data_IF_414923710661
#
_entry.id   IF_414923710661
#
_cell.length_a   1.000
_cell.length_b   1.000
_cell.length_c   1.000
_cell.angle_alpha   90.00
_cell.angle_beta   90.00
_cell.angle_gamma   90.00
#
_symmetry.space_group_name_H-M   'P 1'
#
loop_
_entity.id
_entity.type
_entity.pdbx_description
1 polymer ?
#
# COMPACT_ATOMS: atom_id res chain seq x y z
N UNK A 1 4.46 17.64 -14.41
CA UNK A 1 3.09 17.65 -14.74
C UNK A 1 2.23 18.37 -13.67
N UNK A 2 1.30 19.34 -13.66
CA UNK A 2 0.41 19.84 -12.77
C UNK A 2 -0.53 18.69 -12.21
N UNK A 3 -0.53 17.57 -11.02
CA UNK A 3 -1.59 16.79 -11.26
C UNK A 3 -2.92 17.17 -10.07
N UNK A 4 -3.92 17.60 -11.45
CA UNK A 4 -5.47 17.96 -11.36
C UNK A 4 -6.20 17.39 -10.20
N UNK A 5 -6.17 16.45 -9.93
CA UNK A 5 -6.49 15.68 -9.16
C UNK A 5 -5.88 15.80 -7.57
N UNK A 6 -4.58 15.85 -7.50
CA UNK A 6 -4.68 16.49 -5.89
C UNK A 6 -4.85 17.98 -5.78
N UNK A 7 -4.81 18.67 -6.31
CA UNK A 7 -5.33 20.50 -6.40
C UNK A 7 -6.84 19.87 -5.76
N UNK A 8 -7.67 19.26 -6.62
CA UNK A 8 -9.07 18.66 -5.93
C UNK A 8 -9.24 18.36 -4.69
N UNK A 9 -8.23 17.31 -4.29
CA UNK A 9 -8.30 16.80 -3.06
C UNK A 9 -8.13 17.57 -1.93
N UNK A 10 -7.01 18.47 -1.91
CA UNK A 10 -6.28 19.07 -0.67
C UNK A 10 -6.59 20.82 -0.82
N UNK A 11 -7.04 20.88 -1.49
CA UNK A 11 -7.51 22.80 -2.25
C UNK A 11 -6.57 23.31 -3.30
N UNK A 12 -6.49 24.13 -3.95
CA UNK A 12 -5.60 24.96 -4.32
C UNK A 12 -4.58 25.76 -3.43
N UNK A 13 -5.15 26.23 -2.57
CA UNK A 13 -4.00 27.24 -1.46
C UNK A 13 -3.15 26.20 -0.87
N UNK A 14 -3.67 24.74 -0.48
CA UNK A 14 -2.98 24.60 0.83
C UNK A 14 -2.23 22.99 -0.42
N UNK A 15 -2.52 23.12 -1.99
CA UNK A 15 -1.71 22.17 -2.38
C UNK A 15 -0.63 23.13 -3.19
N UNK A 16 -1.11 24.36 -3.14
CA UNK A 16 0.13 25.50 -3.58
C UNK A 16 1.40 26.03 -2.48
N UNK A 17 1.14 25.79 -1.49
CA UNK A 17 1.98 26.11 -0.74
C UNK A 17 2.79 25.10 0.12
N UNK A 18 2.07 24.06 0.00
CA UNK A 18 2.47 22.37 0.48
C UNK A 18 3.77 21.98 -0.98
N UNK A 19 3.31 22.11 -1.86
CA UNK A 19 4.21 21.87 -3.06
C UNK A 19 5.26 22.62 -3.42
N UNK A 20 4.67 24.25 -3.44
CA UNK A 20 6.19 25.24 -3.06
C UNK A 20 7.32 24.75 -2.28
N UNK A 21 6.81 24.96 -1.29
CA UNK A 21 8.01 24.44 0.22
C UNK A 21 8.66 23.05 -0.05
N UNK A 22 8.05 21.48 -1.04
CA UNK A 22 8.52 20.61 -1.16
C UNK A 22 9.57 21.16 -2.59
N UNK A 23 9.09 21.57 -3.41
CA UNK A 23 9.82 21.89 -4.75
C UNK A 23 11.11 23.26 -4.01
N UNK A 24 10.97 23.35 -3.39
CA UNK A 24 12.25 24.90 -2.89
C UNK A 24 12.53 23.72 -2.10
N UNK A 25 12.96 22.91 -1.11
CA UNK A 25 13.64 21.84 -0.65
C UNK A 25 14.08 20.95 -1.94
N UNK A 26 13.48 20.68 -2.28
CA UNK A 26 14.18 19.20 -3.13
C UNK A 26 15.52 20.09 -4.48
N UNK A 27 14.64 21.31 -4.88
CA UNK A 27 15.70 21.83 -6.59
C UNK A 27 16.41 22.57 -5.62
N UNK A 28 16.27 23.68 -4.80
CA UNK A 28 17.34 24.84 -3.84
C UNK A 28 18.01 24.01 -3.05
N UNK A 29 17.14 23.51 -1.94
CA UNK A 29 18.50 23.31 -0.57
C UNK A 29 18.74 21.78 -0.99
N UNK A 30 18.21 21.13 -2.14
CA UNK A 30 18.90 19.50 -2.70
C UNK A 30 18.87 18.70 -0.88
N UNK A 31 17.91 18.79 -0.43
CA UNK A 31 17.28 18.21 1.17
C UNK A 31 16.30 17.15 0.58
N UNK A 32 16.13 16.04 1.41
CA UNK A 32 15.07 15.49 1.58
C UNK A 32 14.04 16.24 2.54
N UNK A 33 12.90 15.68 2.34
CA UNK A 33 11.76 16.33 3.05
C UNK A 33 11.43 15.32 4.47
N UNK A 34 10.82 15.65 5.53
CA UNK A 34 10.68 15.20 6.49
C UNK A 34 8.90 15.70 6.87
N UNK A 35 8.05 14.29 7.18
CA UNK A 35 6.74 14.73 7.42
C UNK A 35 6.25 14.00 8.51
N UNK A 36 5.73 14.12 9.35
CA UNK A 36 5.35 13.44 10.95
C UNK A 36 3.93 12.93 10.29
N UNK A 37 3.71 11.85 9.92
CA UNK A 37 2.44 10.95 9.95
C UNK A 37 1.42 10.68 10.88
N UNK A 38 0.15 10.81 10.67
CA UNK A 38 -1.16 10.97 12.03
C UNK A 38 -0.42 9.86 13.09
N UNK A 39 0.25 8.74 12.97
CA UNK A 39 0.13 8.22 13.63
C UNK A 39 1.57 8.51 14.65
N UNK A 40 2.25 9.78 14.06
CA UNK A 40 2.94 10.00 15.01
C UNK A 40 4.77 10.05 14.97
N UNK A 41 4.72 8.83 13.85
CA UNK A 41 6.01 8.65 13.34
C UNK A 41 6.61 9.80 12.17
N UNK A 42 7.77 10.54 12.24
CA UNK A 42 8.45 11.61 11.25
C UNK A 42 8.98 10.53 10.51
N UNK A 43 8.42 10.10 9.06
CA UNK A 43 8.97 10.01 7.93
C UNK A 43 9.79 10.78 7.27
N UNK A 44 11.14 9.83 6.61
CA UNK A 44 11.68 10.81 5.65
C UNK A 44 11.38 10.11 4.12
N UNK A 45 11.04 11.72 3.34
CA UNK A 45 10.60 11.87 2.24
C UNK A 45 12.11 12.02 1.44
N UNK A 46 12.53 10.87 0.65
CA UNK A 46 13.78 11.09 -0.73
C UNK A 46 13.44 12.12 -1.49
N UNK A 47 14.02 12.85 -2.00
CA UNK A 47 13.75 14.34 -3.25
C UNK A 47 13.43 13.34 -4.31
N UNK A 48 14.46 12.33 -4.63
CA UNK A 48 13.93 11.56 -5.91
C UNK A 48 12.94 10.37 -5.82
N UNK A 49 12.08 10.22 -5.11
CA UNK A 49 11.18 9.79 -5.14
C UNK A 49 10.02 10.50 -5.72
N UNK A 50 9.43 10.12 -6.02
CA UNK A 50 7.66 10.82 -6.89
C UNK A 50 6.65 10.72 -5.98
N UNK A 51 6.75 9.30 -5.73
CA UNK A 51 5.74 9.05 -3.93
C UNK A 51 5.79 10.14 -2.70
N UNK A 52 6.73 10.58 -2.61
CA UNK A 52 7.51 11.48 -1.65
C UNK A 52 6.82 13.16 -2.07
N UNK A 53 6.21 13.38 -3.04
CA UNK A 53 5.40 14.30 -3.55
C UNK A 53 4.05 14.23 -2.85
N UNK A 54 3.49 12.59 -3.56
CA UNK A 54 2.34 12.49 -3.02
C UNK A 54 1.77 12.75 -1.39
N UNK A 55 2.50 11.94 -1.45
CA UNK A 55 2.86 11.25 0.26
C UNK A 55 2.77 13.41 1.38
N UNK A 56 3.54 13.79 0.71
CA UNK A 56 3.80 15.28 1.36
C UNK A 56 2.86 16.30 0.73
N UNK A 57 2.29 16.32 -0.38
CA UNK A 57 1.19 17.12 -0.80
C UNK A 57 -0.03 16.85 0.08
N UNK A 58 -0.24 15.36 0.06
CA UNK A 58 -1.58 14.90 0.40
C UNK A 58 -1.78 15.09 2.47
N UNK A 59 -0.45 15.12 2.77
CA UNK A 59 -0.50 15.45 4.21
C UNK A 59 -0.72 13.55 4.57
N UNK A 60 0.33 12.60 4.03
CA UNK A 60 -0.05 11.60 4.13
C UNK A 60 -1.71 10.86 4.38
N UNK A 61 -2.48 11.40 3.64
CA UNK A 61 -4.03 10.80 2.85
C UNK A 61 -3.69 10.57 1.62
N UNK A 62 -2.88 9.82 1.09
CA UNK A 62 -2.76 9.16 -0.43
C UNK A 62 -3.74 8.46 -1.13
N UNK A 63 -4.34 7.58 0.16
CA UNK A 63 -5.55 6.44 -0.39
C UNK A 63 -6.98 6.84 -0.07
N UNK A 64 -7.17 8.54 0.03
CA UNK A 64 -8.52 8.52 0.41
C UNK A 64 -9.19 8.34 1.76
N UNK A 65 -8.04 7.89 2.81
CA UNK A 65 -8.25 8.08 3.80
C UNK A 65 -8.12 6.25 4.05
N UNK A 66 -7.86 5.31 2.97
CA UNK A 66 -7.79 3.76 3.82
C UNK A 66 -6.86 3.70 4.41
N UNK A 67 -5.71 4.29 4.73
CA UNK A 67 -4.34 4.45 5.71
C UNK A 67 -5.28 4.36 7.15
N UNK A 68 -6.52 5.74 7.43
CA UNK A 68 -6.57 5.56 8.83
C UNK A 68 -7.56 4.71 9.34
N UNK A 69 -8.51 3.69 8.01
CA UNK A 69 -9.24 2.81 8.09
C UNK A 69 -8.42 1.53 8.61
N UNK A 70 -7.08 1.38 7.33
CA UNK A 70 -6.70 -0.11 8.09
C UNK A 70 -5.88 0.28 9.55
N UNK A 71 -5.48 1.54 9.99
CA UNK A 71 -5.00 1.50 11.35
C UNK A 71 -5.77 1.20 12.36
N UNK A 72 -7.47 1.52 12.12
CA UNK A 72 -8.61 0.91 13.03
C UNK A 72 -8.26 -0.02 13.13
N UNK A 73 -8.24 -1.36 12.47
CA UNK A 73 -8.10 -2.44 12.07
C UNK A 73 -6.92 -2.78 12.80
N UNK A 74 -5.94 -2.43 12.96
CA UNK A 74 -4.41 -2.96 13.51
C UNK A 74 -4.42 -3.13 14.92
N UNK A 75 -3.92 -4.24 14.88
CA UNK A 75 -3.59 -4.62 16.52
C UNK A 75 -1.73 -4.86 16.92
N UNK A 76 -1.41 -4.37 18.23
CA UNK A 76 -0.50 -4.45 18.27
C UNK A 76 0.12 -5.45 18.70
N UNK A 77 -0.37 -7.12 18.86
CA UNK A 77 -0.11 -8.29 19.05
C UNK A 77 -0.04 -9.05 17.79
N UNK A 78 -0.50 -8.71 16.34
CA UNK A 78 -0.25 -8.79 15.13
C UNK A 78 0.63 -8.40 14.79
N UNK A 79 1.26 -8.90 13.08
CA UNK A 79 1.99 -8.32 12.53
C UNK A 79 1.34 -7.80 10.96
N UNK A 80 2.60 -7.20 10.70
CA UNK A 80 1.91 -6.46 9.28
C UNK A 80 2.09 -6.94 7.96
N UNK A 81 2.20 -7.21 6.81
CA UNK A 81 3.13 -7.44 5.54
C UNK A 81 2.87 -6.38 5.17
N UNK A 82 3.79 -5.80 4.34
CA UNK A 82 4.14 -4.75 3.38
C UNK A 82 4.56 -4.73 2.18
N UNK A 83 3.45 -5.53 1.36
CA UNK A 83 3.50 -5.97 0.20
C UNK A 83 4.03 -4.92 -1.07
N UNK A 84 5.33 -4.51 -1.46
CA UNK A 84 5.12 -3.28 -2.57
C UNK A 84 5.81 -1.73 -1.93
N UNK A 85 6.31 -2.29 -0.56
CA UNK A 85 6.43 -1.23 0.58
C UNK A 85 7.19 0.30 -0.18
N UNK A 86 8.08 0.08 -1.15
CA UNK A 86 8.94 1.12 -1.71
C UNK A 86 9.16 1.98 -0.81
N UNK A 87 9.07 3.61 -0.17
CA UNK A 87 9.97 3.79 0.21
C UNK A 87 9.84 3.87 2.36
N UNK A 88 8.34 3.09 2.23
CA UNK A 88 8.21 2.37 3.65
C UNK A 88 7.01 2.87 4.10
N UNK A 89 6.15 3.59 3.47
CA UNK A 89 4.93 4.65 3.73
C UNK A 89 4.32 4.00 4.35
N UNK A 90 3.47 2.83 4.11
CA UNK A 90 2.80 2.25 5.26
C UNK A 90 3.13 1.44 6.43
N UNK A 91 4.59 1.02 5.99
CA UNK A 91 5.34 0.40 7.11
C UNK A 91 5.20 1.21 8.59
N UNK A 92 5.86 2.67 7.86
CA UNK A 92 5.92 3.42 8.84
C UNK A 92 5.04 3.93 9.70
N UNK A 93 3.24 4.37 8.49
CA UNK A 93 2.35 4.37 9.05
C UNK A 93 2.07 3.79 9.97
N UNK A 94 1.74 2.34 9.88
CA UNK A 94 1.40 1.52 10.72
C UNK A 94 1.91 0.86 12.20
N UNK A 95 3.79 1.07 12.35
CA UNK A 95 4.65 0.56 13.07
C UNK A 95 4.19 0.84 14.39
N UNK A 96 3.50 1.98 14.76
CA UNK A 96 3.09 1.90 16.39
C UNK A 96 1.97 1.43 16.63
N UNK A 97 1.20 0.57 16.16
CA UNK A 97 -0.09 -0.15 15.54
C UNK A 97 -0.02 -1.69 15.35
N UNK A 98 0.90 -1.92 15.38
CA UNK A 98 1.40 -3.47 14.86
C UNK A 98 2.13 -4.53 15.76
N UNK A 99 2.45 -5.20 15.97
CA UNK A 99 3.66 -5.86 16.74
C UNK A 99 4.98 -5.45 15.65
N UNK A 100 4.64 -6.15 14.57
CA UNK A 100 5.79 -5.81 13.56
C UNK A 100 5.52 -5.94 12.39
N UNK A 101 5.99 -5.19 11.36
CA UNK A 101 5.93 -5.05 10.08
C UNK A 101 7.24 -5.38 9.07
N UNK A 102 6.91 -6.14 8.40
CA UNK A 102 7.77 -6.77 7.16
C UNK A 102 7.16 -6.14 6.01
N UNK A 103 8.18 -5.23 5.29
CA UNK A 103 8.54 -4.55 4.55
C UNK A 103 9.58 -4.77 3.01
N UNK A 104 8.28 -5.95 2.09
CA UNK A 104 9.01 -6.16 1.08
C UNK A 104 9.38 -5.51 -0.14
N UNK A 105 10.16 -5.23 -0.96
CA UNK A 105 10.45 -3.95 -1.63
C UNK A 105 12.01 -4.61 -2.72
N UNK A 106 11.36 -5.31 -4.21
CA UNK A 106 12.79 -6.01 -4.72
C UNK A 106 13.51 -4.94 -5.41
N UNK A 107 13.00 -3.08 -5.50
CA UNK A 107 14.14 -2.06 -6.20
C UNK A 107 14.61 -1.64 -5.18
N UNK A 108 15.82 -2.20 -5.61
CA UNK A 108 16.91 -1.70 -5.11
C UNK A 108 17.54 -0.12 -4.85
N UNK A 109 16.93 0.97 -5.87
CA UNK A 109 16.60 1.99 -5.77
C UNK A 109 15.61 2.73 -4.76
N UNK A 110 14.76 1.67 -4.19
CA UNK A 110 13.66 2.33 -3.35
C UNK A 110 14.64 1.96 -1.81
N UNK A 111 15.60 0.67 -1.68
CA UNK A 111 15.90 0.17 -0.52
C UNK A 111 16.55 1.21 0.49
N UNK A 112 17.45 2.02 0.38
CA UNK A 112 17.94 3.29 0.56
C UNK A 112 17.25 3.86 1.15
N UNK A 113 15.87 4.55 0.76
CA UNK A 113 14.69 5.34 1.28
C UNK A 113 14.27 4.37 2.50
N UNK A 114 13.50 3.09 2.37
CA UNK A 114 12.85 2.19 3.23
C UNK A 114 13.90 1.89 4.23
N UNK A 115 14.93 1.33 4.00
CA UNK A 115 15.85 0.95 5.30
C UNK A 115 16.18 2.50 5.93
N UNK A 116 16.55 3.44 5.35
CA UNK A 116 16.29 4.97 6.10
C UNK A 116 15.42 5.06 6.93
N UNK A 117 13.85 5.24 6.35
CA UNK A 117 12.51 4.77 7.36
C UNK A 117 12.28 3.62 8.44
N UNK A 118 12.90 2.19 8.15
CA UNK A 118 12.60 1.65 8.74
C UNK A 118 13.66 1.70 10.34
N UNK A 119 14.48 2.21 10.09
CA UNK A 119 15.32 2.73 11.08
C UNK A 119 14.68 3.66 12.17
N UNK A 120 14.13 4.40 11.81
CA UNK A 120 13.29 5.16 12.38
C UNK A 120 12.59 4.74 13.81
N UNK A 121 11.98 3.46 13.47
CA UNK A 121 10.97 2.74 14.36
C UNK A 121 11.95 1.56 14.48
N UNK A 122 11.63 0.47 15.55
CA UNK A 122 12.38 -0.64 15.41
C UNK A 122 11.66 -1.88 15.71
N UNK A 123 10.71 -2.01 14.98
CA UNK A 123 10.08 -3.00 14.43
C UNK A 123 9.25 -2.85 13.28
N UNK A 124 10.11 -2.43 12.27
CA UNK A 124 10.00 -2.49 10.83
C UNK A 124 10.84 -3.79 10.26
N UNK A 125 11.21 -4.37 9.57
CA UNK A 125 11.91 -5.27 9.10
C UNK A 125 11.90 -5.41 7.32
N UNK A 126 13.22 -5.25 6.73
CA UNK A 126 12.93 -4.65 5.25
C UNK A 126 13.10 -6.38 4.40
N UNK A 127 12.34 -6.78 3.60
CA UNK A 127 12.46 -7.93 3.33
C UNK A 127 13.14 -7.78 1.65
N UNK A 128 14.38 -7.95 1.11
CA UNK A 128 14.21 -7.82 -0.22
C UNK A 128 14.36 -8.70 -1.22
N UNK A 129 13.05 -8.67 -1.32
CA UNK A 129 12.30 -9.98 -1.67
C UNK A 129 11.18 -9.24 -2.75
N UNK A 130 10.81 -9.51 -4.12
CA UNK A 130 9.34 -10.02 -4.72
C UNK A 130 8.51 -10.76 -4.00
N UNK A 131 7.02 -10.57 -4.48
CA UNK A 131 6.06 -11.32 -3.99
C UNK A 131 5.30 -11.76 -4.86
N UNK A 132 4.79 -13.10 -5.11
CA UNK A 132 4.09 -13.74 -6.06
C UNK A 132 3.38 -14.77 -5.51
N UNK A 133 3.07 -15.87 -6.72
CA UNK A 133 2.09 -17.05 -5.98
C UNK A 133 2.95 -18.24 -5.63
N UNK A 134 4.44 -17.93 -6.03
CA UNK A 134 5.42 -19.15 -5.87
C UNK A 134 6.93 -18.55 -5.14
N UNK A 135 7.68 -19.42 -5.03
CA UNK A 135 8.90 -19.14 -4.72
C UNK A 135 9.57 -18.89 -5.81
N UNK A 136 11.21 -18.54 -5.84
CA UNK A 136 11.79 -18.39 -7.43
C UNK A 136 13.01 -16.81 -7.12
N UNK A 137 13.12 -17.10 -8.27
CA UNK A 137 13.77 -15.89 -9.05
C UNK A 137 13.03 -15.03 -10.38
N UNK A 138 12.95 -13.99 -10.23
CA UNK A 138 11.94 -13.68 -11.69
C UNK A 138 12.56 -11.96 -11.98
N UNK A 139 12.54 -12.06 -13.71
CA UNK A 139 12.70 -10.73 -14.11
C UNK A 139 11.94 -9.57 -13.45
N UNK A 140 12.69 -8.97 -12.29
CA UNK A 140 11.99 -7.19 -12.41
C UNK A 140 12.21 -6.15 -13.18
N UNK A 141 11.04 -5.55 -13.70
CA UNK A 141 10.94 -4.40 -14.40
C UNK A 141 11.34 -2.82 -13.92
N UNK A 142 12.36 -2.50 -13.87
CA UNK A 142 12.24 -1.13 -13.70
C UNK A 142 11.47 0.30 -13.84
N UNK A 143 10.49 -0.14 -14.80
CA UNK A 143 9.46 1.11 -15.64
C UNK A 143 10.28 2.33 -15.74
N UNK A 144 9.38 3.50 -15.89
CA UNK A 144 9.78 4.85 -15.97
C UNK A 144 10.35 5.16 -15.04
N UNK A 145 10.02 4.69 -13.60
CA UNK A 145 10.25 5.10 -12.40
C UNK A 145 10.51 4.45 -10.86
N UNK A 146 11.02 4.69 -9.90
CA UNK A 146 10.96 3.60 -8.65
C UNK A 146 9.86 3.74 -8.38
N UNK A 147 8.29 3.78 -8.72
CA UNK A 147 7.03 3.98 -8.30
C UNK A 147 6.46 3.08 -8.98
N UNK A 148 7.05 2.63 -10.21
CA UNK A 148 6.36 1.84 -11.45
C UNK A 148 6.81 0.43 -11.71
N UNK A 149 8.16 -0.17 -10.46
CA UNK A 149 8.62 -1.00 -10.98
C UNK A 149 7.42 -2.60 -10.88
N UNK A 150 7.48 -3.59 -11.62
CA UNK A 150 6.90 -5.02 -11.32
C UNK A 150 7.45 -6.25 -11.58
N UNK A 151 7.08 -6.85 -11.41
CA UNK A 151 7.85 -8.44 -12.77
C UNK A 151 6.37 -8.45 -13.64
N UNK A 152 5.59 -7.43 -13.89
CA UNK A 152 5.08 -7.36 -15.14
C UNK A 152 5.87 -6.69 -15.80
N UNK A 153 6.16 -6.92 -17.51
CA UNK A 153 6.89 -6.32 -18.36
C UNK A 153 6.18 -4.99 -18.23
N UNK A 154 7.06 -4.02 -17.55
CA UNK A 154 6.36 -2.00 -18.02
C UNK A 154 7.35 -1.41 -18.38
N UNK A 155 8.58 -2.25 -18.81
CA UNK A 155 9.34 -1.87 -19.52
C UNK A 155 10.90 -1.31 -17.99
N UNK A 156 11.60 -0.53 -18.96
CA UNK A 156 12.94 -0.28 -18.15
C UNK A 156 13.93 -1.16 -17.90
N UNK A 157 14.77 -0.73 -17.34
CA UNK A 157 15.83 -1.59 -16.58
C UNK A 157 15.41 -3.20 -15.72
N UNK A 158 16.29 -4.53 -15.86
CA UNK A 158 15.52 -5.31 -15.71
C UNK A 158 16.94 -6.05 -14.93
N UNK A 159 16.40 -6.41 -14.27
CA UNK A 159 17.32 -6.63 -13.06
C UNK A 159 16.68 -8.43 -12.21
N UNK A 160 17.51 -9.09 -12.39
CA UNK A 160 17.11 -10.65 -11.44
C UNK A 160 16.89 -9.96 -9.77
N UNK A 161 15.52 -10.72 -9.64
CA UNK A 161 14.94 -10.45 -7.85
C UNK A 161 15.03 -12.14 -7.48
N UNK A 162 14.83 -12.07 -6.51
CA UNK A 162 14.48 -13.40 -5.09
C UNK A 162 12.95 -12.89 -5.25
N UNK A 163 11.93 -13.97 -5.32
CA UNK A 163 10.72 -13.88 -5.19
C UNK A 163 9.93 -15.07 -4.32
N UNK A 164 9.23 -14.73 -3.33
CA UNK A 164 8.72 -15.54 -2.60
C UNK A 164 7.30 -15.42 -2.02
N UNK A 165 6.04 -16.83 -1.66
CA UNK A 165 4.84 -16.30 -1.71
C UNK A 165 4.93 -16.06 -0.14
N UNK A 166 3.94 -15.73 0.10
CA UNK A 166 3.21 -15.23 1.29
C UNK A 166 3.36 -16.46 2.31
N UNK A 167 2.74 -17.69 1.75
CA UNK A 167 2.60 -18.74 2.25
C UNK A 167 4.07 -19.14 2.93
N UNK A 168 5.08 -19.22 1.93
CA UNK A 168 6.43 -19.59 2.06
C UNK A 168 7.09 -18.85 3.09
N UNK A 169 6.96 -17.47 3.08
CA UNK A 169 7.32 -16.50 4.04
C UNK A 169 7.14 -16.50 5.31
N UNK A 170 5.86 -17.34 5.52
CA UNK A 170 5.06 -17.17 6.63
C UNK A 170 5.28 -18.49 7.43
N UNK A 171 5.51 -19.51 6.82
CA UNK A 171 5.75 -20.86 7.15
C UNK A 171 7.60 -20.84 8.04
N UNK A 172 8.40 -20.19 7.04
CA UNK A 172 9.86 -19.69 7.15
C UNK A 172 9.77 -19.06 8.99
N UNK A 173 8.69 -18.41 8.97
CA UNK A 173 8.83 -17.48 10.32
C UNK A 173 8.15 -17.95 11.08
N UNK A 174 8.79 -18.48 12.03
CA UNK A 174 7.54 -19.10 13.17
C UNK A 174 7.44 -18.22 14.23
N UNK A 175 6.32 -18.37 14.61
CA UNK A 175 5.62 -17.18 15.77
C UNK A 175 5.12 -16.19 14.76
N UNK A 176 4.97 -15.70 13.66
CA UNK A 176 4.33 -14.72 12.81
C UNK A 176 2.88 -14.97 13.14
N UNK A 177 1.90 -13.81 13.13
CA UNK A 177 0.72 -13.57 13.51
C UNK A 177 0.21 -12.54 12.34
N UNK A 178 -0.21 -13.13 10.98
CA UNK A 178 -0.74 -11.96 10.23
C UNK A 178 -2.14 -11.53 10.29
N UNK A 179 -1.83 -9.81 10.92
CA UNK A 179 -3.44 -9.18 11.24
C UNK A 179 -3.38 -8.77 10.01
N UNK A 180 -2.38 -7.67 9.24
CA UNK A 180 -2.63 -7.27 8.03
C UNK A 180 -1.84 -7.38 6.88
N UNK A 181 -2.49 -7.04 5.82
CA UNK A 181 -1.70 -7.49 4.78
C UNK A 181 -1.40 -6.15 3.68
N UNK A 182 -1.01 -5.48 2.97
CA UNK A 182 -1.06 -4.64 2.23
C UNK A 182 -0.20 -5.17 0.75
N UNK A 183 -1.23 -5.04 -0.61
CA UNK A 183 -0.48 -5.20 -1.92
C UNK A 183 -0.29 -4.22 -2.58
N UNK A 184 0.58 -3.80 -2.96
CA UNK A 184 0.49 -2.55 -4.08
C UNK A 184 1.88 -3.24 -5.42
N UNK A 185 2.17 -4.02 -6.07
CA UNK A 185 3.16 -4.23 -6.73
C UNK A 185 2.83 -4.34 -8.23
N UNK A 186 2.26 -2.69 -8.72
CA UNK A 186 2.00 -2.62 -10.10
C UNK A 186 1.61 -3.53 -11.07
N UNK A 187 0.41 -3.99 -10.62
CA UNK A 187 -0.12 -5.11 -11.35
C UNK A 187 0.02 -6.23 -11.32
N UNK A 188 0.70 -6.95 -10.24
CA UNK A 188 0.86 -8.46 -9.58
C UNK A 188 0.37 -8.69 -9.07
N UNK A 189 -0.70 -7.86 -8.02
CA UNK A 189 -1.34 -7.92 -6.86
C UNK A 189 -2.16 -9.32 -7.07
N UNK A 190 -3.09 -9.08 -7.71
CA UNK A 190 -3.35 -10.86 -8.23
C UNK A 190 -2.49 -11.84 -7.92
N UNK A 191 -1.35 -12.03 -8.49
CA UNK A 191 -0.75 -13.20 -8.06
C UNK A 191 0.10 -13.18 -6.51
N UNK A 192 0.21 -12.39 -6.12
CA UNK A 192 0.87 -11.72 -4.78
C UNK A 192 -0.11 -12.80 -4.15
N UNK A 193 -1.36 -12.53 -4.28
CA UNK A 193 -2.78 -12.88 -3.52
C UNK A 193 -3.08 -14.26 -3.70
N UNK A 194 -2.34 -14.69 -4.39
CA UNK A 194 -2.94 -16.02 -4.89
C UNK A 194 -1.90 -17.06 -4.15
N UNK A 195 -0.33 -16.37 -3.96
CA UNK A 195 0.70 -16.90 -3.06
C UNK A 195 0.59 -16.69 -1.67
N UNK A 196 -1.20 -16.53 -1.19
CA UNK A 196 -1.52 -16.08 0.28
C UNK A 196 -2.54 -17.61 0.76
N UNK A 197 -3.36 -18.13 0.30
CA UNK A 197 -4.08 -18.96 0.06
C UNK A 197 -3.98 -19.59 1.74
N UNK A 198 -3.25 -20.35 2.83
CA UNK A 198 -2.43 -21.23 3.51
C UNK A 198 -2.64 -19.73 4.59
N UNK A 199 -2.03 -18.95 4.60
CA UNK A 199 -2.00 -17.32 5.31
C UNK A 199 -3.48 -16.91 6.06
N UNK A 200 -4.32 -16.86 4.77
CA UNK A 200 -5.54 -16.26 5.24
C UNK A 200 -6.64 -17.30 5.66
N UNK A 201 -6.34 -18.10 5.49
CA UNK A 201 -6.74 -19.54 5.81
C UNK A 201 -6.42 -19.55 7.53
N UNK A 202 -5.35 -19.67 7.53
CA UNK A 202 -4.90 -19.26 9.07
C UNK A 202 -4.99 -18.00 10.36
N UNK A 203 -5.09 -17.13 9.60
CA UNK A 203 -4.84 -15.80 10.12
C UNK A 203 -6.38 -14.99 10.01
N UNK A 204 -6.59 -14.73 8.79
CA UNK A 204 -8.21 -14.30 8.55
C UNK A 204 -7.41 -12.95 8.25
N UNK A 205 -6.16 -12.30 7.81
CA UNK A 205 -5.78 -10.87 7.56
C UNK A 205 -6.68 -9.80 7.38
N UNK A 206 -6.73 -9.09 7.65
CA UNK A 206 -7.85 -7.41 6.87
C UNK A 206 -6.51 -7.36 5.48
N UNK A 207 -7.15 -7.28 3.97
CA UNK A 207 -6.02 -6.78 2.92
C UNK A 207 -6.48 -5.74 2.48
N UNK A 208 -5.53 -5.30 1.93
CA UNK A 208 -5.59 -3.81 1.42
C UNK A 208 -4.65 -4.09 0.39
N UNK A 209 -5.62 -3.90 -1.13
CA UNK A 209 -4.84 -4.10 -2.24
C UNK A 209 -5.92 -2.87 -2.98
N UNK A 210 -4.30 -2.74 -4.35
CA UNK A 210 -4.34 -1.80 -5.71
C UNK A 210 -4.20 -3.02 -6.57
N UNK A 211 -4.80 -4.30 -6.43
CA UNK A 211 -5.50 -5.42 -7.12
C UNK A 211 -6.55 -4.89 -8.23
N UNK A 212 -7.04 -4.87 -9.42
CA UNK A 212 -8.15 -4.47 -10.16
C UNK A 212 -9.04 -5.49 -9.70
N UNK A 213 -10.19 -4.64 -9.68
CA UNK A 213 -11.53 -5.24 -9.25
C UNK A 213 -11.70 -5.95 -10.88
N UNK A 214 -12.03 -7.43 -10.30
CA UNK A 214 -12.18 -8.28 -11.46
C UNK A 214 -12.96 -9.57 -10.89
N UNK A 215 -13.35 -10.35 -11.64
CA UNK A 215 -14.29 -11.45 -11.85
C UNK A 215 -13.27 -12.51 -10.83
N UNK A 216 -12.01 -13.01 -11.24
CA UNK A 216 -11.04 -13.51 -9.94
C UNK A 216 -10.52 -12.93 -9.31
N UNK A 217 -10.68 -11.91 -8.61
CA UNK A 217 -10.61 -11.35 -7.27
C UNK A 217 -11.88 -11.76 -6.57
N UNK A 218 -13.04 -11.47 -7.01
CA UNK A 218 -14.30 -11.98 -6.45
C UNK A 218 -14.48 -13.10 -6.00
N UNK A 219 -13.87 -14.05 -7.29
CA UNK A 219 -13.96 -15.64 -7.05
C UNK A 219 -13.01 -16.40 -5.51
N UNK A 220 -11.63 -15.44 -5.85
CA UNK A 220 -10.90 -15.56 -5.24
C UNK A 220 -11.54 -14.85 -3.47
N UNK A 221 -12.24 -14.06 -3.38
CA UNK A 221 -12.61 -13.53 -1.85
C UNK A 221 -13.65 -14.25 -1.50
N UNK A 222 -14.86 -14.99 -2.37
CA UNK A 222 -15.96 -15.78 -2.30
C UNK A 222 -15.40 -17.16 -1.41
N UNK A 223 -14.28 -17.73 -2.25
CA UNK A 223 -13.72 -18.42 -1.45
C UNK A 223 -12.55 -18.61 -0.42
N UNK A 224 -12.45 -17.46 0.32
CA UNK A 224 -12.51 -16.47 1.67
C UNK A 224 -13.22 -16.29 2.10
N UNK A 225 -14.18 -16.40 1.69
CA UNK A 225 -15.40 -15.46 2.70
C UNK A 225 -15.13 -14.36 3.24
N UNK A 226 -14.68 -13.74 2.56
CA UNK A 226 -14.17 -12.31 2.07
C UNK A 226 -15.24 -11.46 1.38
N UNK A 227 -15.49 -10.41 2.11
CA UNK A 227 -16.02 -9.27 1.18
C UNK A 227 -14.96 -7.76 1.00
N UNK A 228 -15.56 -7.30 -0.32
CA UNK A 228 -14.45 -6.38 -1.02
C UNK A 228 -15.23 -4.73 -0.44
N UNK A 229 -14.41 -4.10 -0.26
CA UNK A 229 -15.00 -2.37 0.30
C UNK A 229 -13.87 -1.26 -0.20
N UNK A 230 -14.33 -0.26 -0.29
CA UNK A 230 -13.39 0.49 -0.89
C UNK A 230 -13.55 2.41 -0.49
N UNK A 231 -12.81 3.00 -0.37
CA UNK A 231 -13.23 4.35 -0.87
C UNK A 231 -12.79 4.54 -2.14
N UNK A 232 -14.55 5.09 -2.07
CA UNK A 232 -15.24 5.19 -3.55
C UNK A 232 -14.98 6.93 -4.21
N UNK A 233 -14.59 7.65 -5.16
CA UNK A 233 -14.86 8.52 -5.65
C UNK A 233 -15.95 9.34 -6.54
N UNK A 234 -16.91 9.33 -6.42
CA UNK A 234 -18.10 9.66 -7.91
C UNK A 234 -17.11 10.47 -9.11
N UNK A 235 -17.10 9.96 -9.93
CA UNK A 235 -16.97 10.27 -11.33
C UNK A 235 -17.80 11.24 -11.45
N UNK A 236 -18.84 11.91 -11.20
CA UNK A 236 -19.84 12.82 -11.58
C UNK A 236 -19.88 13.93 -10.51
N UNK A 237 -19.23 14.01 -9.56
CA UNK A 237 -19.51 15.40 -8.20
C UNK A 237 -18.15 14.88 -7.53
N UNK A 238 -17.26 13.71 -7.78
CA UNK A 238 -16.35 14.00 -6.90
C UNK A 238 -16.21 13.99 -5.23
N UNK A 239 -17.49 13.60 -4.99
CA UNK A 239 -17.59 12.98 -3.48
C UNK A 239 -16.92 12.19 -3.33
N UNK A 240 -16.36 11.86 -2.16
CA UNK A 240 -16.02 10.68 -1.56
C UNK A 240 -17.04 9.81 -0.47
N UNK A 241 -17.02 8.29 -1.16
CA UNK A 241 -17.96 7.69 -0.07
C UNK A 241 -17.20 6.20 0.46
N UNK A 242 -17.41 6.07 1.75
CA UNK A 242 -17.18 3.89 1.41
C UNK A 242 -18.07 3.07 1.39
N UNK A 243 -18.16 2.23 0.95
CA UNK A 243 -18.95 0.90 1.24
C UNK A 243 -18.61 0.19 0.50
N UNK A 244 -19.34 -1.19 0.01
CA UNK A 244 -18.87 -2.40 -0.02
C UNK A 244 -18.88 -1.87 -1.71
N UNK A 245 -17.89 -2.80 -2.55
CA UNK A 245 -18.12 -2.70 -3.77
C UNK A 245 -18.66 -4.09 -4.56
N UNK A 246 -19.26 -3.15 -5.58
CA UNK A 246 -20.06 -4.23 -6.36
C UNK A 246 -19.39 -4.05 -7.66
N UNK A 247 -19.44 -4.51 -8.79
CA UNK A 247 -19.14 -4.63 -10.50
C UNK A 247 -19.56 -3.57 -10.71
N UNK A 248 -20.89 -3.08 -11.11
CA UNK A 248 -21.08 -1.65 -11.73
C UNK A 248 -20.20 -0.63 -11.15
N UNK A 249 -20.03 -0.60 -9.67
CA UNK A 249 -19.02 0.58 -9.38
C UNK A 249 -18.11 1.28 -10.01
N UNK A 250 -17.39 0.49 -11.44
CA UNK A 250 -16.02 0.77 -11.82
C UNK A 250 -16.91 2.07 -12.42
N UNK A 251 -17.68 1.67 -13.05
CA UNK A 251 -18.85 2.70 -14.28
C UNK A 251 -18.38 3.92 -13.56
N UNK A 252 -19.22 4.24 -12.48
CA UNK A 252 -19.78 5.51 -11.67
C UNK A 252 -18.25 6.33 -10.59
N UNK A 253 -17.29 5.34 -10.23
CA UNK A 253 -16.52 5.61 -9.21
C UNK A 253 -15.07 5.32 -9.47
N UNK A 254 -14.35 5.72 -8.87
CA UNK A 254 -12.91 5.52 -9.14
C UNK A 254 -12.47 5.36 -8.01
N UNK A 255 -11.95 4.27 -7.52
CA UNK A 255 -11.37 3.49 -6.48
C UNK A 255 -9.86 3.41 -7.17
N UNK A 256 -9.21 3.37 -5.60
CA UNK A 256 -7.58 3.42 -5.92
C UNK A 256 -7.08 2.19 -5.02
N UNK A 257 -7.72 1.84 -3.98
CA UNK A 257 -7.49 0.77 -3.30
C UNK A 257 -8.84 -0.02 -2.86
N UNK A 258 -8.92 -1.16 -2.29
CA UNK A 258 -9.53 -2.29 -2.31
C UNK A 258 -9.14 -2.94 -0.73
N UNK A 259 -10.41 -3.04 0.14
CA UNK A 259 -10.02 -3.56 1.49
C UNK A 259 -10.78 -5.26 1.22
N UNK A 260 -9.83 -5.85 1.17
CA UNK A 260 -10.71 -7.36 0.93
C UNK A 260 -10.77 -8.18 2.83
N UNK A 261 -12.10 -7.85 3.28
CA UNK A 261 -12.37 -8.09 5.10
C UNK A 261 -13.04 -9.40 5.23
N UNK A 262 -12.37 -10.25 6.27
CA UNK A 262 -13.09 -11.27 6.36
C UNK A 262 -13.83 -11.48 6.85
N UNK A 263 -15.00 -12.54 7.08
CA UNK A 263 -16.44 -12.76 7.59
C UNK A 263 -16.67 -12.04 9.32
N UNK A 264 -15.70 -12.18 9.94
CA UNK A 264 -15.42 -11.81 10.98
C UNK A 264 -15.62 -9.95 11.51
N UNK A 265 -15.39 -9.13 10.03
CA UNK A 265 -15.04 -7.88 9.95
C UNK A 265 -16.12 -7.35 9.29
N UNK A 266 -17.11 -8.11 8.53
CA UNK A 266 -18.00 -7.39 7.95
C UNK A 266 -19.03 -6.29 8.38
N UNK A 267 -19.47 -6.76 9.61
CA UNK A 267 -20.31 -5.62 10.30
C UNK A 267 -19.53 -4.39 10.62
N UNK A 268 -18.23 -4.31 10.98
CA UNK A 268 -17.32 -3.25 11.18
C UNK A 268 -17.38 -2.26 9.98
N UNK A 269 -16.88 -3.23 8.88
CA UNK A 269 -16.62 -2.35 7.64
C UNK A 269 -18.37 -1.85 6.93
N UNK A 270 -19.47 -2.27 7.52
CA UNK A 270 -20.88 -1.96 6.49
C UNK A 270 -21.19 -0.76 7.69
N UNK A 271 -20.76 -0.79 9.10
CA UNK A 271 -20.45 0.33 10.34
C UNK A 271 -19.71 1.65 9.35
N UNK A 272 -18.77 1.57 8.80
CA UNK A 272 -17.90 2.72 8.12
C UNK A 272 -18.64 3.23 7.02
N UNK A 273 -19.59 2.26 6.21
CA UNK A 273 -20.20 2.81 5.12
C UNK A 273 -21.03 4.17 5.48
N UNK A 274 -20.90 5.56 4.31
CA UNK A 274 -21.32 6.74 4.67
C UNK A 274 -22.06 6.76 3.73
N UNK A 275 -23.18 7.15 4.10
CA UNK A 275 -24.42 7.60 2.35
C UNK A 275 -24.17 8.54 2.13
#
# INVERSE_FOLDING_TARGET
MLNWTFIQEVGPLQWATRYGTLQFRKRVLKQDSRLRLPTGVRMTLPRQSQTSTEIYVTNANMDWGAEAIFVRFADPQRDFLDIGAHIGYYSAYLSPCVRRAYAFEPDTRNLSGLRGNAGLTRNIEVVEMAVSSSDGAASFFGGSGSSVGSLNNVGGAVTQVKVTSVDSFVANHPGIDVGLVKTDVEGHDLEALHGMHSTVASFQPLILTECEYSSELTDLCAQWKYKIFAPQKSKKNGKLHFGECKPADKEDYWIKMLFLAPESQHSAFASLATH
#
